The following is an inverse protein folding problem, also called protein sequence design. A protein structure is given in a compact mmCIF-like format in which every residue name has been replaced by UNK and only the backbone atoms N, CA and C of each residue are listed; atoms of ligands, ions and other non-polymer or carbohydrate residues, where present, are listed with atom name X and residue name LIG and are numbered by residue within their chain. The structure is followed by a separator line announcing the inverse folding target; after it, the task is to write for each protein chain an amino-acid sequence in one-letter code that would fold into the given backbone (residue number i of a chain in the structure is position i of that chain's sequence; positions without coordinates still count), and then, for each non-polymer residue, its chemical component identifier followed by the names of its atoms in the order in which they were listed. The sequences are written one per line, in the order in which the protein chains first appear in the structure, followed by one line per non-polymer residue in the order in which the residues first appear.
data_IF_637313740311
#
_entry.id   IF_637313740311
#
_cell.length_a   1.000
_cell.length_b   1.000
_cell.length_c   1.000
_cell.angle_alpha   90.00
_cell.angle_beta   90.00
_cell.angle_gamma   90.00
#
_symmetry.space_group_name_H-M   'P 1'
#
loop_
_entity.id
_entity.type
_entity.pdbx_description
1 polymer ?
#
# COMPACT_ATOMS: atom_id res chain seq x y z
N UNK A 1 8.11 -17.72 -26.70
CA UNK A 1 8.34 -16.10 -26.60
C UNK A 1 9.36 -15.63 -27.87
N UNK A 2 10.34 -16.62 -27.30
CA UNK A 2 11.43 -16.17 -28.12
C UNK A 2 11.55 -16.36 -29.89
N UNK A 3 10.64 -17.53 -30.39
CA UNK A 3 10.33 -17.47 -31.62
C UNK A 3 8.96 -16.95 -32.45
N UNK A 4 8.13 -16.05 -30.85
CA UNK A 4 7.20 -15.43 -31.82
C UNK A 4 8.32 -13.68 -31.39
N UNK A 5 8.93 -13.33 -31.28
CA UNK A 5 9.50 -11.88 -31.13
C UNK A 5 9.69 -11.32 -30.31
N UNK A 6 8.56 -11.54 -29.16
CA UNK A 6 7.51 -11.09 -28.24
C UNK A 6 8.80 -10.55 -27.37
N UNK A 7 9.09 -9.10 -27.65
CA UNK A 7 9.71 -8.44 -26.42
C UNK A 7 9.10 -8.05 -24.83
N UNK A 8 9.84 -8.46 -23.85
CA UNK A 8 9.11 -7.69 -22.60
C UNK A 8 8.98 -6.80 -22.57
N UNK A 9 9.72 -5.77 -23.13
CA UNK A 9 9.53 -4.20 -23.04
C UNK A 9 8.48 -3.64 -24.29
N UNK A 10 7.84 -4.48 -24.96
CA UNK A 10 6.81 -3.93 -25.14
C UNK A 10 5.54 -3.76 -24.66
N UNK A 11 5.33 -4.37 -23.35
CA UNK A 11 4.49 -3.91 -22.52
C UNK A 11 4.76 -3.12 -20.77
N UNK A 12 5.60 -2.12 -21.46
CA UNK A 12 5.68 -1.12 -20.57
C UNK A 12 5.19 0.45 -20.43
N UNK A 13 4.19 0.29 -21.80
CA UNK A 13 3.69 1.38 -22.47
C UNK A 13 2.61 2.14 -21.02
N UNK A 14 1.98 3.51 -20.66
CA UNK A 14 0.97 3.93 -19.75
C UNK A 14 -0.08 2.95 -19.34
N UNK A 15 -0.46 2.50 -20.26
CA UNK A 15 -1.49 1.78 -19.80
C UNK A 15 -1.20 0.57 -18.87
N UNK A 16 -0.54 -0.24 -19.53
CA UNK A 16 0.41 -1.27 -18.83
C UNK A 16 0.79 -1.30 -17.17
N UNK A 17 1.16 0.18 -17.09
CA UNK A 17 1.69 0.47 -15.77
C UNK A 17 0.45 0.88 -15.00
N UNK A 18 -0.68 1.54 -15.53
CA UNK A 18 -2.02 2.07 -14.69
C UNK A 18 -2.72 0.79 -14.86
N UNK A 19 -2.96 -0.28 -15.49
CA UNK A 19 -3.65 -1.27 -15.13
C UNK A 19 -2.42 -2.15 -13.70
N UNK A 20 -1.26 -2.09 -13.27
CA UNK A 20 -0.33 -2.74 -12.37
C UNK A 20 -1.05 -2.10 -11.40
N UNK A 21 -0.76 -0.54 -11.20
CA UNK A 21 -1.31 0.46 -10.22
C UNK A 21 -2.87 -0.02 -9.57
N UNK A 22 -4.07 -0.25 -10.44
CA UNK A 22 -5.40 -0.55 -10.70
C UNK A 22 -5.20 -1.66 -9.79
N UNK A 23 -4.79 -2.94 -10.26
CA UNK A 23 -4.71 -4.44 -9.68
C UNK A 23 -3.93 -4.36 -8.26
N UNK A 24 -2.81 -3.95 -7.87
CA UNK A 24 -2.58 -3.19 -6.56
C UNK A 24 -3.20 -2.52 -5.93
N UNK A 25 -3.94 -1.83 -6.24
CA UNK A 25 -4.44 -1.34 -4.90
C UNK A 25 -5.96 -1.91 -4.81
N UNK A 26 -6.74 -2.89 -5.79
CA UNK A 26 -7.76 -3.37 -5.81
C UNK A 26 -7.43 -4.93 -4.86
N UNK A 27 -5.74 -5.40 -4.68
CA UNK A 27 -5.49 -6.05 -3.57
C UNK A 27 -4.92 -5.94 -2.13
N UNK A 28 -5.21 -4.72 -2.26
CA UNK A 28 -4.46 -3.90 -1.11
C UNK A 28 -3.32 -4.26 -0.88
N UNK A 29 -2.06 -3.70 -2.16
CA UNK A 29 -0.74 -4.49 -2.17
C UNK A 29 0.32 -3.50 -1.68
N UNK A 30 1.40 -3.74 -1.08
CA UNK A 30 2.42 -3.25 -0.45
C UNK A 30 2.86 -2.15 -1.08
N UNK A 31 3.31 -1.21 -0.26
CA UNK A 31 3.83 0.35 -0.23
C UNK A 31 5.10 0.34 -0.83
N UNK A 32 5.50 -1.20 -0.71
CA UNK A 32 7.19 -0.90 -1.89
C UNK A 32 6.95 -1.39 -2.98
N UNK A 33 5.31 -1.57 -3.89
CA UNK A 33 5.38 -2.24 -5.34
C UNK A 33 5.03 -0.64 -5.76
N UNK A 34 4.88 0.90 -5.24
CA UNK A 34 5.35 2.01 -6.00
C UNK A 34 6.75 1.85 -6.66
N UNK A 35 7.71 1.78 -5.73
CA UNK A 35 9.00 1.63 -5.83
C UNK A 35 9.33 1.10 -7.00
N UNK A 36 9.29 -0.19 -6.76
CA UNK A 36 9.40 -1.72 -7.76
C UNK A 36 9.04 -1.00 -9.25
N UNK A 37 7.89 -0.31 -9.31
CA UNK A 37 6.94 0.18 -10.00
C UNK A 37 7.52 0.91 -11.09
N UNK A 38 7.94 2.29 -10.12
CA UNK A 38 8.76 2.94 -10.41
C UNK A 38 10.51 3.21 -11.32
N UNK A 39 10.58 1.54 -10.63
CA UNK A 39 12.04 0.98 -11.24
C UNK A 39 12.01 0.27 -12.75
N UNK A 40 11.09 -0.50 -12.95
CA UNK A 40 10.78 -1.06 -13.75
C UNK A 40 10.32 0.04 -15.01
N UNK A 41 9.91 1.20 -14.41
CA UNK A 41 8.81 1.63 -15.66
C UNK A 41 10.06 3.35 -15.82
N UNK A 42 11.17 3.21 -15.29
CA UNK A 42 12.54 4.32 -15.54
C UNK A 42 13.51 3.25 -16.60
N UNK A 43 13.27 2.04 -17.33
CA UNK A 43 13.87 1.56 -18.17
C UNK A 43 14.25 2.18 -19.24
N UNK A 44 15.06 2.24 -20.49
CA UNK A 44 15.03 3.24 -21.33
C UNK A 44 14.27 2.96 -21.92
N UNK A 45 13.03 2.65 -22.11
CA UNK A 45 11.90 2.06 -23.36
C UNK A 45 11.18 3.34 -22.87
N UNK A 46 10.44 3.31 -21.62
CA UNK A 46 9.86 4.40 -20.85
C UNK A 46 10.15 5.36 -20.35
N UNK A 47 9.07 6.70 -20.81
CA UNK A 47 9.25 8.13 -20.42
C UNK A 47 8.31 8.38 -19.50
N UNK A 48 7.74 7.28 -18.89
CA UNK A 48 6.71 7.27 -17.76
C UNK A 48 7.26 7.16 -16.04
N UNK A 49 7.70 8.44 -15.73
CA UNK A 49 7.43 8.24 -14.20
C UNK A 49 6.09 8.25 -13.69
N UNK A 50 6.08 7.06 -12.79
CA UNK A 50 4.51 7.09 -11.81
C UNK A 50 5.22 8.34 -10.90
N UNK A 51 4.90 9.97 -11.14
CA UNK A 51 4.41 10.79 -9.94
C UNK A 51 3.41 10.47 -9.15
N UNK A 52 4.02 10.16 -7.67
CA UNK A 52 3.39 9.46 -6.86
C UNK A 52 1.74 10.33 -6.89
N UNK A 53 1.57 11.19 -7.20
CA UNK A 53 0.53 12.47 -7.44
C UNK A 53 -1.20 11.58 -7.73
N UNK A 54 -0.98 10.56 -9.03
CA UNK A 54 -1.67 11.05 -9.80
C UNK A 54 -2.03 9.01 -9.86
N UNK A 55 -3.62 8.82 -10.00
CA UNK A 55 -3.99 7.02 -10.09
C UNK A 55 -4.12 6.39 -8.90
N UNK A 56 -3.15 6.54 -7.60
CA UNK A 56 -3.43 5.51 -6.77
C UNK A 56 -4.58 5.33 -5.95
N UNK A 57 -5.32 6.71 -5.61
CA UNK A 57 -6.23 7.03 -4.71
C UNK A 57 -7.93 6.38 -4.77
N UNK A 58 -7.95 6.03 -6.03
CA UNK A 58 -9.86 5.95 -6.11
C UNK A 58 -9.81 4.34 -6.69
N UNK A 59 -9.28 3.18 -6.32
CA UNK A 59 -9.33 2.44 -6.79
C UNK A 59 -10.13 1.33 -5.16
N UNK A 60 -10.93 0.47 -5.25
CA UNK A 60 -11.55 -0.09 -4.14
C UNK A 60 -10.53 -1.45 -4.04
N UNK A 61 -10.44 -1.60 -2.64
CA UNK A 61 -10.35 -2.88 -1.89
C UNK A 61 -11.30 -3.98 -1.86
N UNK A 62 -10.66 -5.16 -3.22
CA UNK A 62 -11.38 -6.27 -3.42
C UNK A 62 -11.78 -7.55 -2.47
N UNK A 63 -9.57 -7.59 -2.26
CA UNK A 63 -9.60 -8.85 -1.20
C UNK A 63 -9.17 -8.52 0.06
N UNK A 64 -10.06 -9.56 0.43
CA UNK A 64 -10.23 -9.68 2.32
C UNK A 64 -8.77 -10.70 2.58
N UNK A 65 -7.75 -9.85 2.53
CA UNK A 65 -6.34 -10.56 3.13
C UNK A 65 -6.25 -9.80 3.65
N UNK A 66 -5.36 -10.73 5.02
CA UNK A 66 -3.93 -9.48 5.88
C UNK A 66 -3.20 -9.17 4.72
N UNK A 67 -2.94 -8.12 5.63
CA UNK A 67 -3.04 -7.29 6.90
C UNK A 67 -4.27 -6.97 6.86
N UNK A 68 -5.03 -6.15 6.10
CA UNK A 68 -6.15 -5.27 5.46
C UNK A 68 -7.77 -6.14 5.41
N UNK A 69 -7.63 -7.13 6.12
CA UNK A 69 -8.63 -8.28 6.15
C UNK A 69 -8.44 -9.79 6.92
N UNK A 70 -9.05 -10.31 6.52
CA UNK A 70 -9.39 -11.49 7.41
C UNK A 70 -8.25 -12.80 7.16
N UNK A 71 -8.19 -12.91 5.65
CA UNK A 71 -7.86 -14.34 5.37
C UNK A 71 -6.28 -14.60 4.95
N UNK A 72 -5.78 -15.38 4.38
CA UNK A 72 -4.50 -15.87 4.30
C UNK A 72 -4.24 -16.15 2.71
N UNK A 73 -3.21 -16.26 2.45
CA UNK A 73 -2.59 -16.50 0.98
C UNK A 73 -3.51 -17.90 0.24
N UNK A 74 -3.70 -18.84 0.95
CA UNK A 74 -4.29 -20.29 0.37
C UNK A 74 -5.82 -20.15 -0.06
N UNK A 75 -6.69 -19.23 0.92
CA UNK A 75 -7.73 -18.69 0.93
C UNK A 75 -8.31 -17.88 -0.58
N UNK A 76 -7.43 -16.68 -0.51
CA UNK A 76 -7.33 -16.01 -1.75
C UNK A 76 -6.80 -16.81 -3.57
N UNK A 77 -6.02 -18.10 -3.43
CA UNK A 77 -6.17 -18.79 -3.91
C UNK A 77 -7.21 -19.27 -4.67
N UNK A 78 -7.75 -20.15 -3.46
CA UNK A 78 -8.90 -20.84 -3.80
C UNK A 78 -10.19 -20.31 -4.01
N UNK A 79 -9.81 -18.72 -3.81
CA UNK A 79 -11.04 -18.21 -4.26
C UNK A 79 -10.87 -17.58 -5.53
N UNK A 80 -9.65 -18.12 -6.77
CA UNK A 80 -9.71 -17.92 -7.93
C UNK A 80 -8.44 -16.74 -8.23
N UNK A 81 -8.03 -16.16 -6.66
CA UNK A 81 -6.51 -15.15 -7.20
C UNK A 81 -7.00 -14.31 -7.85
N UNK A 82 -5.12 -13.69 -8.30
CA UNK A 82 -5.48 -12.48 -9.14
C UNK A 82 -6.18 -12.86 -10.36
N UNK A 83 -6.26 -13.56 -11.12
CA UNK A 83 -7.67 -13.54 -12.10
C UNK A 83 -8.89 -13.44 -11.84
N UNK A 84 -9.44 -13.56 -10.45
CA UNK A 84 -10.80 -13.50 -10.10
C UNK A 84 -10.75 -11.76 -9.79
N UNK A 85 -9.35 -11.19 -9.37
CA UNK A 85 -9.40 -9.79 -9.04
C UNK A 85 -9.37 -8.70 -10.43
N UNK A 86 -8.64 -9.19 -11.70
CA UNK A 86 -9.14 -9.03 -12.94
C UNK A 86 -10.09 -9.43 -13.58
N UNK A 87 -10.99 -10.29 -13.30
CA UNK A 87 -12.48 -10.29 -14.09
C UNK A 87 -13.03 -9.01 -13.27
N UNK A 88 -12.97 -8.91 -11.91
CA UNK A 88 -14.28 -7.48 -11.30
C UNK A 88 -14.07 -6.34 -11.96
N UNK A 89 -12.41 -6.08 -12.30
CA UNK A 89 -12.14 -4.95 -12.44
C UNK A 89 -12.07 -4.80 -14.22
N UNK A 90 -12.03 -5.72 -14.75
CA UNK A 90 -12.82 -6.46 -16.47
C UNK A 90 -14.27 -5.87 -16.26
N UNK A 91 -14.84 -6.44 -15.58
CA UNK A 91 -16.39 -6.68 -15.67
C UNK A 91 -17.01 -4.91 -15.09
N UNK A 92 -16.03 -3.94 -14.16
CA UNK A 92 -16.26 -3.05 -13.94
C UNK A 92 -15.65 -1.87 -14.91
N UNK A 93 -14.46 -2.21 -16.22
CA UNK A 93 -14.14 -1.27 -16.50
C UNK A 93 -13.10 -0.55 -16.69
N UNK A 94 -12.66 -1.00 -15.36
CA UNK A 94 -11.60 -0.60 -14.71
C UNK A 94 -10.30 -1.17 -15.11
N UNK A 95 -9.78 -2.11 -15.72
CA UNK A 95 -8.93 -2.50 -16.17
C UNK A 95 -9.04 -2.35 -18.12
N UNK A 96 -8.01 -2.33 -18.59
CA UNK A 96 -7.76 -2.25 -20.27
C UNK A 96 -7.64 -3.45 -20.54
N UNK A 97 -8.94 -4.43 -21.10
CA UNK A 97 -8.76 -5.70 -21.90
C UNK A 97 -7.91 -6.12 -22.53
N UNK A 98 -7.93 -5.42 -23.86
CA UNK A 98 -7.16 -5.48 -24.36
C UNK A 98 -5.42 -5.41 -25.07
N UNK A 99 -4.93 -5.46 -23.34
CA UNK A 99 -3.40 -5.29 -23.51
C UNK A 99 -2.51 -6.83 -24.04
N UNK A 100 -1.84 -7.24 -24.61
CA UNK A 100 -1.38 -8.17 -24.68
C UNK A 100 -0.24 -9.10 -23.49
N UNK A 101 -0.50 -10.42 -23.32
CA UNK A 101 0.47 -10.74 -22.28
C UNK A 101 1.20 -11.97 -23.06
N UNK A 102 2.57 -12.52 -21.85
CA UNK A 102 3.36 -13.01 -22.22
C UNK A 102 2.71 -14.69 -22.74
N UNK A 103 0.91 -15.06 -22.38
CA UNK A 103 0.84 -15.93 -23.45
C UNK A 103 0.28 -15.80 -24.86
N UNK A 104 0.48 -14.58 -25.00
CA UNK A 104 0.46 -14.83 -26.21
C UNK A 104 -1.57 -13.95 -26.79
N UNK A 105 -2.06 -14.41 -25.68
CA UNK A 105 -3.53 -13.36 -25.62
C UNK A 105 -3.89 -12.45 -24.58
N UNK A 106 -4.62 -11.44 -25.13
CA UNK A 106 -5.02 -10.69 -24.10
C UNK A 106 -5.18 -10.78 -22.67
N UNK A 107 -5.34 -9.52 -21.68
CA UNK A 107 -5.47 -9.26 -20.49
C UNK A 107 -7.10 -9.80 -20.43
N UNK A 108 -8.52 -9.46 -21.31
CA UNK A 108 -9.36 -10.13 -21.41
C UNK A 108 -9.89 -11.49 -21.98
N UNK A 109 -9.13 -12.11 -22.56
CA UNK A 109 -9.22 -13.71 -22.99
C UNK A 109 -8.58 -14.19 -21.68
N UNK A 110 -8.28 -14.06 -21.26
CA UNK A 110 -7.26 -14.86 -19.71
C UNK A 110 -7.75 -14.46 -18.49
N UNK A 111 -9.07 -13.58 -18.51
CA UNK A 111 -9.43 -13.24 -17.05
C UNK A 111 -11.15 -12.97 -17.05
N UNK A 112 -11.81 -12.81 -18.56
CA UNK A 112 -13.11 -12.94 -18.79
C UNK A 112 -13.98 -13.64 -17.93
N UNK A 113 -13.63 -15.38 -18.39
CA UNK A 113 -14.27 -16.29 -17.78
C UNK A 113 -13.67 -16.77 -16.17
N UNK A 114 -12.76 -15.80 -15.18
CA UNK A 114 -12.24 -16.29 -14.40
C UNK A 114 -13.26 -15.52 -12.67
N UNK A 115 -14.51 -15.56 -12.72
CA UNK A 115 -15.57 -15.05 -11.70
C UNK A 115 -14.54 -15.76 -10.36
N UNK A 116 -14.88 -14.76 -9.14
CA UNK A 116 -14.71 -15.16 -7.80
C UNK A 116 -15.22 -16.61 -7.61
N UNK A 117 -14.65 -17.53 -7.13
CA UNK A 117 -15.58 -18.38 -6.62
C UNK A 117 -15.89 -18.61 -4.55
N UNK A 118 -15.26 -17.40 -4.16
CA UNK A 118 -15.78 -17.04 -2.97
C UNK A 118 -15.79 -15.45 -2.57
N UNK A 119 -16.86 -15.01 -2.70
CA UNK A 119 -17.47 -13.65 -2.62
C UNK A 119 -16.49 -12.75 -1.20
N UNK A 120 -16.60 -13.97 -0.22
CA UNK A 120 -15.97 -13.36 1.16
C UNK A 120 -14.79 -12.96 1.12
N UNK A 121 -13.95 -13.81 -0.10
CA UNK A 121 -12.32 -13.34 -0.54
C UNK A 121 -12.12 -12.54 -0.92
N UNK A 122 -12.82 -12.84 -2.25
CA UNK A 122 -12.58 -11.64 -3.36
C UNK A 122 -14.15 -11.23 -3.14
N UNK A 123 -13.84 -10.11 -3.10
CA UNK A 123 -15.02 -8.95 -3.30
C UNK A 123 -15.55 -8.17 -4.56
N UNK A 124 -16.81 -8.31 -5.15
CA UNK A 124 -17.70 -7.67 -5.97
C UNK A 124 -16.68 -6.35 -5.95
N UNK A 125 -16.63 -6.26 -7.42
CA UNK A 125 -16.61 -4.63 -7.60
C UNK A 125 -16.99 -3.35 -6.75
N UNK A 126 -18.68 -3.91 -7.04
CA UNK A 126 -19.80 -2.89 -6.49
C UNK A 126 -20.13 -3.16 -5.02
N UNK A 127 -19.37 -4.02 -4.10
CA UNK A 127 -19.81 -4.10 -3.19
C UNK A 127 -17.98 -4.37 -2.04
N UNK A 128 -17.15 -3.72 -2.51
CA UNK A 128 -16.23 -4.29 -1.99
C UNK A 128 -15.46 -3.78 -0.49
N UNK A 129 -14.72 -4.23 -0.39
CA UNK A 129 -14.29 -3.74 1.55
C UNK A 129 -14.07 -2.48 1.87
N UNK A 130 -13.56 -1.92 0.99
CA UNK A 130 -13.30 -0.39 1.02
C UNK A 130 -13.63 0.57 -0.19
N UNK A 131 -14.27 1.43 -0.02
CA UNK A 131 -14.27 1.91 -1.81
C UNK A 131 -12.65 3.03 -2.20
N UNK A 132 -12.25 3.14 -1.43
CA UNK A 132 -10.81 3.85 -1.29
C UNK A 132 -9.50 3.41 -0.78
N UNK A 133 -9.04 2.21 -1.26
CA UNK A 133 -8.16 1.16 -1.01
C UNK A 133 -6.60 1.97 -1.51
N UNK A 134 -6.51 3.22 -2.22
CA UNK A 134 -5.38 3.69 -2.36
C UNK A 134 -4.21 4.23 -1.80
N UNK A 135 -2.64 4.27 -2.34
CA UNK A 135 -2.55 5.10 -1.65
C UNK A 135 -2.49 6.59 -1.61
N UNK A 136 -2.58 7.25 -0.21
CA UNK A 136 -2.63 8.70 0.09
C UNK A 136 -1.01 9.04 -0.36
N UNK A 137 -0.68 10.15 -1.10
CA UNK A 137 0.72 11.14 -1.42
C UNK A 137 0.48 11.87 -0.71
N UNK A 138 1.41 12.32 0.12
CA UNK A 138 1.50 13.57 1.30
C UNK A 138 2.93 14.05 0.93
N UNK A 139 2.45 15.59 0.89
CA UNK A 139 3.69 16.15 0.38
C UNK A 139 3.43 17.19 1.38
N UNK A 140 4.76 18.01 1.75
CA UNK A 140 4.88 19.47 2.57
C UNK A 140 6.71 19.90 3.01
N UNK A 141 6.38 20.47 4.18
CA UNK A 141 8.07 21.16 3.89
C UNK A 141 8.69 19.77 4.92
N UNK A 142 8.15 18.19 5.40
CA UNK A 142 9.08 17.55 5.87
C UNK A 142 9.62 16.80 4.94
N UNK A 143 8.93 16.64 3.39
CA UNK A 143 9.24 15.54 2.21
C UNK A 143 8.65 16.33 1.00
N UNK A 144 9.42 16.10 0.18
CA UNK A 144 8.87 16.26 -1.25
C UNK A 144 7.60 15.10 -1.79
N UNK A 145 7.70 14.01 -1.66
CA UNK A 145 6.34 12.79 -1.14
C UNK A 145 6.78 11.84 -0.43
N UNK A 146 6.08 11.45 0.14
CA UNK A 146 5.52 9.73 1.49
C UNK A 146 4.17 9.78 0.77
N UNK A 147 4.38 8.26 1.10
CA UNK A 147 2.92 7.20 0.61
C UNK A 147 2.46 6.90 1.79
N UNK A 148 1.00 7.35 1.94
CA UNK A 148 0.61 5.94 3.29
C UNK A 148 -0.28 5.26 2.51
N UNK A 149 -0.67 4.09 2.90
CA UNK A 149 -1.39 3.26 2.90
C UNK A 149 -2.95 2.90 3.72
N UNK A 150 -3.76 3.78 2.81
CA UNK A 150 -5.34 3.94 3.57
C UNK A 150 -5.91 2.43 4.09
N UNK A 151 -6.20 1.66 3.26
CA UNK A 151 -6.55 0.59 3.43
C UNK A 151 -6.23 -0.48 4.81
N UNK A 152 -5.49 0.10 5.57
CA UNK A 152 -4.85 -0.40 7.32
C UNK A 152 -5.43 0.49 8.19
N UNK A 153 -6.01 1.79 7.73
CA UNK A 153 -6.37 2.39 9.04
C UNK A 153 -7.48 1.62 9.84
N UNK A 154 -7.04 1.28 10.98
CA UNK A 154 -8.33 0.80 12.04
C UNK A 154 -9.48 2.20 12.18
N UNK A 155 -10.64 1.75 12.63
CA UNK A 155 -11.83 2.20 12.95
C UNK A 155 -10.74 2.80 14.74
N UNK A 156 -10.57 2.50 15.48
CA UNK A 156 -9.75 2.90 16.29
C UNK A 156 -9.02 4.17 16.07
N UNK A 157 -8.07 4.04 15.25
CA UNK A 157 -7.30 5.01 14.77
C UNK A 157 -8.07 6.28 14.16
N UNK A 158 -8.86 5.71 13.37
CA UNK A 158 -9.47 6.66 12.51
C UNK A 158 -10.25 7.85 13.56
N UNK A 159 -11.16 7.11 13.95
CA UNK A 159 -11.93 7.70 15.68
C UNK A 159 -10.87 8.94 16.49
N UNK A 160 -9.51 7.91 16.50
CA UNK A 160 -9.08 8.97 17.58
C UNK A 160 -8.26 10.54 16.49
N UNK A 161 -7.92 10.11 15.80
CA UNK A 161 -6.59 11.31 15.00
C UNK A 161 -7.82 11.83 13.84
N UNK A 162 -8.78 11.42 13.23
CA UNK A 162 -9.47 11.43 11.72
C UNK A 162 -10.44 11.88 11.40
N UNK A 163 -11.26 12.12 13.11
CA UNK A 163 -13.04 12.00 12.85
C UNK A 163 -13.05 13.55 14.08
N UNK A 164 -12.16 14.57 14.27
CA UNK A 164 -12.54 15.84 14.76
C UNK A 164 -13.27 16.53 13.80
N UNK A 165 -14.88 16.84 14.03
CA UNK A 165 -15.95 17.47 13.65
C UNK A 165 -15.14 19.12 12.97
N UNK A 166 -14.80 19.51 11.73
CA UNK A 166 -14.53 20.66 11.12
C UNK A 166 -13.39 20.45 10.62
N UNK A 167 -12.26 19.10 11.45
CA UNK A 167 -10.76 19.17 10.51
C UNK A 167 -10.95 17.73 10.32
N UNK A 168 -11.98 17.12 9.56
CA UNK A 168 -12.18 15.70 9.21
C UNK A 168 -10.94 15.28 8.17
N UNK A 169 -9.96 14.20 8.65
CA UNK A 169 -8.55 13.83 8.11
C UNK A 169 -7.83 14.82 8.52
N UNK A 170 -7.49 15.61 9.32
CA UNK A 170 -6.66 16.61 9.45
C UNK A 170 -6.35 16.22 11.29
N UNK A 171 -5.05 16.23 11.87
CA UNK A 171 -4.63 16.23 13.03
C UNK A 171 -3.55 16.35 13.01
N UNK A 172 -3.09 16.83 14.60
CA UNK A 172 -1.79 18.00 14.81
C UNK A 172 -1.25 16.66 16.01
N UNK A 173 0.26 16.38 16.21
CA UNK A 173 0.62 15.26 17.31
C UNK A 173 1.90 15.93 17.20
N UNK A 174 2.57 15.43 18.59
CA UNK A 174 4.09 15.44 19.26
C UNK A 174 4.84 14.37 18.06
N UNK A 175 5.80 14.92 17.57
CA UNK A 175 6.85 14.43 16.69
C UNK A 175 8.07 14.10 18.22
N UNK A 176 8.24 11.98 17.77
CA UNK A 176 8.92 11.39 18.76
C UNK A 176 10.11 10.82 17.67
N UNK A 177 11.44 11.49 17.68
CA UNK A 177 12.51 11.06 16.84
C UNK A 177 13.38 10.07 16.96
N UNK A 178 13.50 9.11 16.15
CA UNK A 178 14.72 8.08 16.35
C UNK A 178 15.55 7.78 14.97
N UNK A 179 16.47 8.22 15.32
CA UNK A 179 17.99 7.92 14.44
C UNK A 179 18.07 5.95 14.30
N UNK A 180 17.51 5.70 12.93
CA UNK A 180 17.59 4.30 13.02
C UNK A 180 16.94 3.68 13.90
N UNK A 181 17.20 2.02 14.09
CA UNK A 181 16.40 1.22 14.59
C UNK A 181 16.94 0.92 15.72
N UNK A 182 18.22 0.86 15.93
CA UNK A 182 18.76 0.65 16.95
C UNK A 182 18.91 1.79 17.98
N UNK A 183 18.25 3.29 18.01
CA UNK A 183 18.09 4.05 18.67
C UNK A 183 16.37 4.26 19.08
N UNK A 184 15.14 3.62 17.79
CA UNK A 184 13.92 3.50 18.24
C UNK A 184 13.99 2.36 19.57
N UNK A 185 14.37 0.98 19.46
CA UNK A 185 14.62 0.12 20.45
C UNK A 185 15.11 0.58 21.40
N UNK A 186 15.94 0.94 21.44
CA UNK A 186 17.23 1.64 22.88
C UNK A 186 15.79 2.82 23.61
N UNK A 187 15.18 3.53 22.99
CA UNK A 187 14.60 4.12 23.61
C UNK A 187 13.08 4.55 23.83
N UNK A 188 12.12 4.00 23.13
CA UNK A 188 11.02 3.66 23.05
C UNK A 188 10.41 3.68 24.32
N UNK A 189 10.74 2.96 25.17
CA UNK A 189 10.17 2.44 26.61
C UNK A 189 11.09 3.51 27.16
N UNK A 190 11.71 4.80 27.25
CA UNK A 190 12.38 5.82 28.34
C UNK A 190 11.20 6.44 28.67
N UNK A 191 10.80 6.58 29.84
CA UNK A 191 9.48 7.31 30.29
C UNK A 191 9.95 8.96 30.39
N UNK A 192 11.23 8.73 29.98
CA UNK A 192 11.69 10.60 29.88
C UNK A 192 11.39 11.30 28.52
N UNK A 193 10.98 10.22 27.60
CA UNK A 193 9.98 10.52 26.08
C UNK A 193 8.64 11.01 26.65
N UNK A 194 7.98 10.44 27.87
CA UNK A 194 7.15 11.17 27.77
C UNK A 194 5.82 10.74 26.81
N UNK A 195 6.29 9.63 25.97
CA UNK A 195 5.36 9.36 25.04
C UNK A 195 3.76 8.90 25.49
N UNK A 196 2.87 9.65 24.96
CA UNK A 196 1.60 9.41 24.91
C UNK A 196 0.64 9.35 23.55
N UNK A 197 -0.44 9.37 23.81
CA UNK A 197 -1.41 8.77 22.82
C UNK A 197 -1.72 9.66 21.08
N UNK A 198 -0.95 10.99 21.95
CA UNK A 198 -0.95 11.95 20.84
C UNK A 198 0.53 12.43 20.40
N UNK A 199 1.42 11.49 20.23
CA UNK A 199 2.42 11.48 19.51
C UNK A 199 2.24 10.60 18.16
N UNK A 200 3.65 10.83 17.41
CA UNK A 200 4.08 10.64 16.16
C UNK A 200 5.36 9.76 16.61
N UNK A 201 5.58 8.41 16.05
CA UNK A 201 7.11 8.03 16.09
C UNK A 201 7.55 8.45 14.75
N UNK A 202 9.12 8.59 14.27
CA UNK A 202 9.76 9.03 13.62
C UNK A 202 10.69 8.72 13.64
N UNK A 203 11.30 7.63 12.37
CA UNK A 203 12.45 6.99 12.43
C UNK A 203 13.09 7.89 10.66
N UNK A 204 14.47 7.88 11.22
CA UNK A 204 15.45 9.12 9.71
C UNK A 204 16.34 7.99 10.22
N UNK A 205 17.19 8.07 8.61
CA UNK A 205 18.67 7.81 8.44
C UNK A 205 18.52 6.35 8.13
N UNK A 206 16.98 5.86 7.49
CA UNK A 206 17.08 4.46 7.09
C UNK A 206 16.48 4.37 5.74
N UNK A 207 16.55 5.71 4.87
CA UNK A 207 16.64 5.54 3.76
C UNK A 207 17.53 4.84 2.69
N UNK A 208 17.25 5.34 1.34
CA UNK A 208 18.20 4.25 0.52
C UNK A 208 19.97 4.38 0.72
N UNK A 209 20.33 5.90 1.14
CA UNK A 209 21.46 6.11 1.42
C UNK A 209 21.96 5.90 2.84
N UNK A 210 21.15 6.80 3.81
CA UNK A 210 21.18 6.64 5.42
C UNK A 210 21.21 5.17 5.76
N UNK A 211 20.67 4.26 5.54
CA UNK A 211 20.80 2.64 6.03
C UNK A 211 22.20 1.93 5.48
N UNK A 212 22.90 2.51 4.45
CA UNK A 212 22.28 1.29 2.98
C UNK A 212 21.03 0.78 2.58
N UNK A 213 20.17 0.89 1.22
CA UNK A 213 19.55 -0.10 1.16
C UNK A 213 17.59 0.33 0.91
N UNK A 214 17.82 1.09 1.87
CA UNK A 214 16.39 1.54 2.27
C UNK A 214 15.81 0.32 3.07
N UNK A 215 15.82 0.35 4.43
CA UNK A 215 15.61 -0.46 5.46
C UNK A 215 13.70 -0.90 5.79
N UNK A 216 13.33 -1.91 6.18
CA UNK A 216 11.62 -2.23 6.51
C UNK A 216 11.87 -2.34 7.96
N UNK A 217 11.53 -0.22 8.50
CA UNK A 217 11.31 0.00 9.77
C UNK A 217 10.43 0.67 10.35
N UNK A 218 9.69 1.34 9.27
CA UNK A 218 8.84 2.35 9.66
C UNK A 218 7.07 1.92 10.62
N UNK A 219 7.22 0.58 10.66
CA UNK A 219 5.97 0.06 11.39
C UNK A 219 6.49 -0.64 12.90
N UNK A 220 6.24 1.17 13.52
CA UNK A 220 6.99 1.47 14.58
C UNK A 220 5.42 0.98 15.96
N UNK A 221 6.30 0.27 16.96
CA UNK A 221 4.78 0.09 18.11
C UNK A 221 4.99 1.17 18.73
N UNK A 222 4.11 1.33 19.74
CA UNK A 222 3.60 2.16 20.84
C UNK A 222 4.61 1.21 21.60
N UNK A 223 4.72 2.47 22.97
CA UNK A 223 6.15 1.85 23.76
C UNK A 223 4.81 0.75 24.55
N UNK A 224 5.85 -0.14 25.90
CA UNK A 224 4.61 -1.17 26.30
C UNK A 224 3.59 -0.73 27.27
N UNK A 225 4.08 0.90 27.84
CA UNK A 225 2.74 1.11 28.62
C UNK A 225 1.73 1.39 28.04
N UNK A 226 1.42 2.41 26.91
CA UNK A 226 0.84 2.51 26.17
C UNK A 226 -0.14 1.46 25.58
N UNK A 227 0.20 0.20 25.23
CA UNK A 227 -0.07 -1.14 24.50
C UNK A 227 -0.56 -1.95 25.82
N UNK A 228 -0.04 -1.82 26.68
CA UNK A 228 -1.02 -2.37 28.49
C UNK A 228 -2.10 -1.81 28.50
N UNK A 229 -2.41 -0.24 27.90
CA UNK A 229 -3.34 0.81 28.52
C UNK A 229 -3.85 0.52 27.03
N UNK A 230 -4.00 -0.38 26.35
CA UNK A 230 -5.05 -0.87 24.79
C UNK A 230 -4.84 -0.12 23.77
N UNK A 231 -3.98 1.36 23.54
CA UNK A 231 -3.22 1.77 22.45
C UNK A 231 -2.74 0.98 21.77
N UNK A 232 -2.56 0.27 20.68
CA UNK A 232 -2.24 -1.03 20.04
C UNK A 232 -1.72 0.23 19.12
N UNK A 233 -1.71 1.28 18.71
CA UNK A 233 -1.29 2.16 17.49
C UNK A 233 -0.78 3.11 17.74
N UNK A 234 0.24 3.79 17.00
CA UNK A 234 0.72 5.35 16.95
C UNK A 234 0.64 5.73 15.47
N UNK A 235 0.61 6.79 14.83
CA UNK A 235 1.16 7.22 13.60
C UNK A 235 2.63 7.10 13.76
N UNK A 236 3.01 6.56 12.68
CA UNK A 236 4.58 6.53 12.10
C UNK A 236 5.45 6.77 10.85
N UNK A 237 6.21 7.03 11.10
CA UNK A 237 6.85 8.25 9.78
C UNK A 237 8.15 7.57 9.51
N UNK A 238 8.92 7.77 7.99
CA UNK A 238 9.71 7.75 7.73
C UNK A 238 10.23 7.70 6.34
N UNK A 239 11.98 7.72 6.35
CA UNK A 239 12.42 8.06 5.10
C UNK A 239 12.75 6.26 4.62
N UNK A 240 12.69 5.20 5.49
CA UNK A 240 12.87 3.83 5.18
C UNK A 240 11.59 3.60 4.65
N UNK A 241 10.94 2.00 4.76
CA UNK A 241 10.07 1.93 3.77
C UNK A 241 9.33 0.60 5.51
N UNK A 242 8.64 -0.70 5.21
CA UNK A 242 7.66 -1.17 6.11
C UNK A 242 7.46 -2.61 5.04
N UNK A 243 7.04 -3.32 5.66
CA UNK A 243 7.00 -4.78 4.95
C UNK A 243 5.33 -4.86 4.27
N UNK A 244 4.61 -5.32 3.73
CA UNK A 244 3.69 -4.93 3.01
C UNK A 244 2.57 -6.46 3.66
N UNK A 245 3.09 -6.67 4.73
CA UNK A 245 1.96 -8.04 5.50
C UNK A 245 1.87 -6.99 7.09
N UNK A 246 2.60 -5.75 7.31
CA UNK A 246 2.50 -5.30 8.13
C UNK A 246 1.02 -3.73 8.29
N UNK A 247 0.48 -3.39 8.85
CA UNK A 247 -0.15 -2.25 9.12
C UNK A 247 0.74 -1.39 9.57
N UNK A 248 0.81 0.08 8.77
CA UNK A 248 1.32 0.92 9.39
C UNK A 248 0.46 2.26 9.59
N UNK A 249 0.45 3.24 10.16
CA UNK A 249 -0.85 3.83 10.97
C UNK A 249 -0.26 4.98 10.40
N UNK A 250 -1.15 5.90 9.62
CA UNK A 250 -1.14 6.91 8.67
C UNK A 250 -0.41 8.22 9.23
N UNK A 251 -0.06 9.02 8.71
CA UNK A 251 0.41 10.94 9.24
C UNK A 251 -0.49 12.04 8.91
#
# INVERSE_FOLDING_TARGET
MVEKGSDTFQNSDARSLRKRITVNSAIGGSTNAPIHLNAIARQPTSSLILGLGNGWTTVPLLVNLQPAGEYLGEAYHQAGGVPAVMHELLKAGKLHGKTMTVAGTTVEQNCSDTPSLNSDVIKPYAEPMMEDAGFVVLKGNVCDAAIMKTSVISDEFRKRYLSNPGQENVFEVRAIVFDGPEDYHKRINDPLLNIDAYCILVIRGCGPVGYPGSAEVVNMQPPNALIRDGIRELPTLGDGRQSGLLVAHPF
#
